data_IF_624036134032
#
_entry.id   IF_624036134032
#
_cell.length_a   1.000
_cell.length_b   1.000
_cell.length_c   1.000
_cell.angle_alpha   90.00
_cell.angle_beta   90.00
_cell.angle_gamma   90.00
#
_symmetry.space_group_name_H-M   'P 1'
#
loop_
_entity.id
_entity.type
_entity.pdbx_description
1 polymer ?
#
# COMPACT_ATOMS: atom_id res chain seq x y z
N UNK A 1 7.09 -0.86 -7.12
CA UNK A 1 6.61 0.34 -7.93
C UNK A 1 7.29 -0.26 -9.29
N UNK A 2 8.52 0.02 -9.44
CA UNK A 2 8.92 -0.43 -10.75
C UNK A 2 8.90 -1.31 -11.68
N UNK A 3 9.10 -2.61 -11.26
CA UNK A 3 8.91 -4.12 -11.12
C UNK A 3 7.15 -4.17 -11.78
N UNK A 4 6.39 -3.51 -11.33
CA UNK A 4 5.12 -3.46 -11.29
C UNK A 4 4.81 -2.73 -12.64
N UNK A 5 5.59 -1.56 -12.79
CA UNK A 5 5.18 -0.66 -13.86
C UNK A 5 5.38 -1.44 -15.31
N UNK A 6 6.69 -2.27 -15.09
CA UNK A 6 7.25 -3.05 -16.30
C UNK A 6 6.50 -4.50 -16.64
N UNK A 7 5.75 -4.95 -15.19
CA UNK A 7 4.42 -6.06 -15.53
C UNK A 7 3.31 -5.48 -15.75
N UNK A 8 3.20 -4.63 -15.73
CA UNK A 8 1.63 -3.88 -16.06
C UNK A 8 1.53 -3.40 -17.42
N UNK A 9 2.63 -2.86 -18.01
CA UNK A 9 2.73 -2.83 -19.24
C UNK A 9 3.03 -3.84 -20.11
N UNK A 10 3.62 -5.04 -19.62
CA UNK A 10 3.61 -6.47 -20.42
C UNK A 10 2.48 -7.40 -20.37
N UNK A 11 2.11 -7.61 -19.69
CA UNK A 11 0.85 -8.60 -19.11
C UNK A 11 -0.54 -7.78 -19.40
N UNK A 12 -0.60 -5.90 -19.40
CA UNK A 12 -1.67 -5.61 -19.47
C UNK A 12 -2.19 -4.79 -21.05
N UNK A 13 -0.65 -4.56 -21.21
CA UNK A 13 -0.91 -3.64 -23.22
C UNK A 13 0.00 -4.79 -23.68
N UNK A 14 0.26 -5.41 -23.32
CA UNK A 14 1.00 -7.00 -24.69
C UNK A 14 -0.12 -7.71 -24.94
N UNK A 15 -0.27 -8.93 -23.68
CA UNK A 15 -0.75 -10.14 -23.20
C UNK A 15 -2.35 -10.04 -23.51
N UNK A 16 -2.55 -8.92 -22.20
CA UNK A 16 -4.40 -9.08 -22.29
C UNK A 16 -5.21 -8.35 -22.74
N UNK A 17 -4.55 -6.96 -23.54
CA UNK A 17 -4.87 -5.85 -24.15
C UNK A 17 -6.15 -6.57 -25.01
N UNK A 18 -6.05 -7.77 -25.79
CA UNK A 18 -7.61 -8.30 -26.31
C UNK A 18 -8.49 -8.50 -25.54
N UNK A 19 -8.40 -8.61 -24.34
CA UNK A 19 -9.45 -9.01 -23.14
C UNK A 19 -9.34 -8.05 -22.19
N UNK A 20 -9.59 -7.02 -23.07
CA UNK A 20 -9.49 -5.95 -21.73
C UNK A 20 -10.35 -5.13 -22.68
N UNK A 21 -11.46 -3.97 -21.81
CA UNK A 21 -11.42 -2.73 -22.00
C UNK A 21 -10.66 -1.72 -22.54
N UNK A 22 -10.59 -1.57 -23.84
CA UNK A 22 -9.34 -0.63 -24.54
C UNK A 22 -9.52 0.67 -23.85
N UNK A 23 -10.58 1.33 -23.31
CA UNK A 23 -10.68 2.65 -22.47
C UNK A 23 -10.15 2.37 -21.22
N UNK A 24 -10.29 0.97 -20.29
CA UNK A 24 -9.50 0.67 -19.38
C UNK A 24 -8.54 0.77 -18.97
N UNK A 25 -7.36 0.08 -19.70
CA UNK A 25 -6.25 -0.19 -20.21
C UNK A 25 -5.05 0.53 -19.00
N UNK A 26 -5.38 2.30 -19.43
CA UNK A 26 -4.53 3.24 -18.70
C UNK A 26 -4.68 3.33 -17.38
N UNK A 27 -5.80 3.28 -17.01
CA UNK A 27 -6.42 3.16 -16.04
C UNK A 27 -5.96 1.85 -14.85
N UNK A 28 -5.81 0.66 -15.47
CA UNK A 28 -5.37 -0.49 -15.16
C UNK A 28 -3.70 -0.05 -14.60
N UNK A 29 -3.62 -0.15 -15.54
CA UNK A 29 -1.92 -0.01 -15.25
C UNK A 29 -1.49 1.05 -14.35
N UNK A 30 -2.84 2.12 -14.32
CA UNK A 30 -1.92 3.41 -12.95
C UNK A 30 -2.73 2.44 -11.61
N UNK A 31 -4.18 1.54 -11.78
CA UNK A 31 -4.02 1.33 -10.49
C UNK A 31 -2.84 0.01 -10.15
N UNK A 32 -2.54 -1.09 -10.94
CA UNK A 32 -1.12 -1.86 -10.43
C UNK A 32 -0.30 -0.91 -10.04
N UNK A 33 0.45 0.27 -10.50
CA UNK A 33 1.73 1.16 -10.17
C UNK A 33 1.95 1.81 -8.91
N UNK A 34 0.33 2.43 -8.73
CA UNK A 34 -0.22 2.15 -7.56
C UNK A 34 -0.17 1.46 -5.97
N UNK A 35 -1.04 0.81 -6.56
CA UNK A 35 -0.94 -0.56 -5.63
C UNK A 35 0.26 -0.69 -5.11
N UNK A 36 1.40 -0.93 -6.46
CA UNK A 36 3.00 -1.37 -5.79
C UNK A 36 3.60 -0.39 -5.57
N UNK A 37 2.92 0.85 -5.73
CA UNK A 37 3.87 1.83 -4.92
C UNK A 37 2.91 2.31 -2.97
N UNK A 38 1.82 1.81 -2.72
CA UNK A 38 1.59 1.91 -1.69
C UNK A 38 2.11 1.28 -0.68
N UNK A 39 2.80 1.63 0.41
CA UNK A 39 3.45 1.70 1.67
C UNK A 39 2.22 0.59 2.30
N UNK A 40 2.73 -0.86 2.70
CA UNK A 40 2.04 -1.91 3.27
C UNK A 40 2.74 -1.92 4.90
N UNK A 41 1.67 -1.26 6.10
CA UNK A 41 2.03 -1.18 7.35
C UNK A 41 2.00 -1.76 8.12
N UNK A 42 0.61 -1.99 8.25
CA UNK A 42 -0.35 -2.74 9.70
C UNK A 42 -0.30 -4.19 9.49
N UNK A 43 -1.05 -4.16 7.81
CA UNK A 43 -0.95 -5.84 7.55
C UNK A 43 0.65 -6.62 7.87
N UNK A 44 1.82 -5.89 7.49
CA UNK A 44 2.75 -6.78 7.71
C UNK A 44 3.39 -7.29 9.27
N UNK A 45 3.23 -6.52 10.05
CA UNK A 45 2.72 -6.74 11.38
C UNK A 45 1.92 -7.70 12.09
N UNK A 46 1.08 -7.77 11.21
CA UNK A 46 0.32 -9.36 11.35
C UNK A 46 0.50 -11.00 10.94
N UNK A 47 1.00 -10.49 9.74
CA UNK A 47 1.63 -11.62 9.41
C UNK A 47 3.44 -12.12 9.75
N UNK A 48 3.80 -11.19 10.18
CA UNK A 48 5.25 -11.41 10.99
C UNK A 48 5.27 -12.53 12.12
N UNK A 49 4.21 -11.58 12.95
CA UNK A 49 3.36 -12.60 14.37
C UNK A 49 3.29 -13.71 13.98
N UNK A 50 2.27 -13.62 12.96
CA UNK A 50 1.58 -15.44 12.41
C UNK A 50 2.56 -16.13 12.10
N UNK A 51 3.56 -15.72 11.39
CA UNK A 51 4.82 -16.71 10.78
C UNK A 51 5.89 -16.54 12.06
N UNK A 52 5.44 -16.23 12.93
CA UNK A 52 6.88 -16.49 14.09
C UNK A 52 7.90 -15.48 13.65
N UNK A 53 8.19 -14.72 12.79
CA UNK A 53 8.97 -13.22 12.62
C UNK A 53 9.78 -12.42 13.53
N UNK A 54 10.73 -11.57 13.51
CA UNK A 54 11.32 -10.74 14.26
C UNK A 54 10.71 -9.41 14.49
N UNK A 55 9.41 -9.17 15.07
CA UNK A 55 9.14 -7.81 15.35
C UNK A 55 9.34 -6.41 15.26
N UNK A 56 10.90 -6.55 15.78
CA UNK A 56 11.67 -5.39 15.81
C UNK A 56 12.74 -5.26 14.65
N UNK A 57 12.50 -6.22 14.11
CA UNK A 57 13.31 -6.26 12.74
C UNK A 57 12.25 -5.16 11.62
N UNK A 58 11.11 -5.90 11.76
CA UNK A 58 10.03 -6.10 10.65
C UNK A 58 9.68 -4.54 11.36
N UNK A 59 9.64 -4.17 12.21
CA UNK A 59 9.63 -2.42 12.91
C UNK A 59 10.22 -1.90 12.01
N UNK A 60 11.40 -2.06 12.26
CA UNK A 60 12.42 -1.18 11.34
C UNK A 60 12.21 -0.94 9.75
N UNK A 61 11.98 -2.03 9.73
CA UNK A 61 11.68 -1.96 7.94
C UNK A 61 10.90 -1.66 7.43
N UNK A 62 9.44 -1.24 7.74
CA UNK A 62 8.04 -0.46 8.17
C UNK A 62 8.79 0.98 8.11
N UNK A 63 9.01 1.18 9.79
CA UNK A 63 9.54 2.72 9.87
C UNK A 63 10.42 2.98 8.67
N UNK A 64 11.58 2.77 7.94
CA UNK A 64 12.42 2.71 6.95
C UNK A 64 11.31 3.02 5.88
N UNK A 65 10.90 2.39 5.55
CA UNK A 65 9.98 2.25 4.24
C UNK A 65 8.85 3.70 4.38
N UNK A 66 8.41 3.62 5.02
CA UNK A 66 7.20 4.83 5.53
C UNK A 66 7.71 5.72 5.42
N UNK A 67 9.06 6.04 6.22
CA UNK A 67 10.02 7.32 6.31
C UNK A 67 10.25 7.58 4.86
N UNK A 68 10.85 6.79 3.53
CA UNK A 68 10.96 7.05 2.69
C UNK A 68 9.89 7.38 1.38
N UNK A 69 8.96 6.82 1.99
CA UNK A 69 7.73 6.78 1.09
C UNK A 69 6.49 8.32 1.28
N UNK A 70 7.03 8.98 2.66
CA UNK A 70 6.61 10.28 3.00
C UNK A 70 7.30 11.25 2.17
N UNK A 71 8.39 10.96 1.36
CA UNK A 71 9.29 12.38 0.83
C UNK A 71 8.99 11.87 -0.94
N UNK A 72 9.28 10.17 -0.70
CA UNK A 72 9.20 9.71 -2.00
C UNK A 72 8.25 9.35 -2.86
N UNK A 73 7.21 9.25 -2.21
CA UNK A 73 5.80 8.58 -2.93
C UNK A 73 5.16 9.52 -3.90
N UNK A 74 5.05 11.02 -3.83
CA UNK A 74 4.24 11.95 -5.07
C UNK A 74 5.20 11.81 -6.04
N UNK A 75 6.64 12.11 -5.44
CA UNK A 75 7.77 11.83 -7.23
C UNK A 75 7.80 11.14 -7.73
N UNK A 76 7.55 9.51 -6.98
CA UNK A 76 7.64 8.82 -7.89
C UNK A 76 6.50 8.20 -8.67
N UNK A 77 5.43 8.41 -7.66
CA UNK A 77 4.13 8.28 -8.89
C UNK A 77 3.99 9.03 -9.72
N UNK A 78 4.37 10.65 -9.85
CA UNK A 78 4.01 11.22 -10.65
C UNK A 78 5.28 11.13 -12.01
N UNK A 79 6.52 10.30 -11.38
CA UNK A 79 7.41 9.78 -12.49
C UNK A 79 6.50 8.35 -13.25
N UNK A 80 6.64 7.76 -13.11
CA UNK A 80 6.43 6.07 -13.19
C UNK A 80 4.43 6.40 -14.22
N UNK A 81 3.61 7.48 -13.83
CA UNK A 81 2.41 7.90 -13.90
C UNK A 81 2.62 8.73 -15.55
N UNK A 82 3.51 9.83 -15.49
CA UNK A 82 4.12 10.77 -16.52
C UNK A 82 4.78 9.69 -17.66
N UNK A 83 6.06 8.58 -17.42
CA UNK A 83 6.24 7.80 -18.43
C UNK A 83 4.91 6.78 -19.47
N UNK A 84 3.99 6.84 -18.47
CA UNK A 84 2.32 5.71 -19.06
C UNK A 84 2.03 6.98 -19.98
N UNK A 85 2.06 7.83 -20.45
CA UNK A 85 1.31 9.27 -20.88
C UNK A 85 0.31 9.28 -19.84
N UNK A 86 -0.20 9.12 -18.92
CA UNK A 86 -0.75 9.33 -18.24
C UNK A 86 -1.27 10.88 -17.10
N UNK A 87 -2.25 11.79 -17.11
CA UNK A 87 -1.83 12.92 -17.16
C UNK A 87 -2.01 12.72 -15.68
N UNK A 88 -0.89 13.65 -14.81
CA UNK A 88 -0.97 13.14 -12.75
C UNK A 88 -1.93 14.37 -12.44
N UNK A 89 -2.65 14.11 -11.46
CA UNK A 89 -3.33 15.06 -10.93
C UNK A 89 -2.82 15.52 -9.86
N UNK A 90 -1.59 16.53 -9.98
CA UNK A 90 -1.27 17.28 -8.89
C UNK A 90 -1.47 18.01 -7.91
N UNK A 91 -2.54 18.93 -7.83
CA UNK A 91 -3.26 19.35 -6.97
C UNK A 91 -4.01 17.89 -6.05
N UNK A 92 -4.71 16.88 -6.67
CA UNK A 92 -5.00 15.93 -5.70
C UNK A 92 -3.68 14.92 -5.40
N UNK A 93 -2.99 14.39 -5.55
CA UNK A 93 -2.36 14.32 -5.01
C UNK A 93 -1.50 14.78 -3.83
N UNK A 94 -1.00 16.22 -4.34
CA UNK A 94 -0.23 16.91 -2.97
C UNK A 94 -1.31 17.21 -2.01
N UNK A 95 -2.77 17.33 -2.68
CA UNK A 95 -4.14 17.24 -1.11
C UNK A 95 -4.41 15.93 -0.56
N UNK A 96 -4.32 14.71 -1.16
CA UNK A 96 -4.10 13.47 -0.25
C UNK A 96 -2.82 13.26 0.45
N UNK A 97 -1.72 13.40 -0.08
CA UNK A 97 -0.66 13.85 0.95
C UNK A 97 -0.40 14.54 1.78
N UNK A 98 -1.08 15.50 2.25
CA UNK A 98 -1.26 16.83 3.22
C UNK A 98 -2.04 16.26 4.00
N UNK A 99 -3.34 15.61 3.87
CA UNK A 99 -4.60 14.83 4.31
C UNK A 99 -4.25 13.24 5.05
N UNK A 100 -4.15 12.80 4.07
CA UNK A 100 -3.41 11.26 4.70
C UNK A 100 -2.43 10.97 4.83
N UNK A 101 -1.42 11.37 5.14
CA UNK A 101 -0.43 11.23 5.10
C UNK A 101 0.48 12.51 6.53
N UNK A 102 0.29 13.76 5.91
CA UNK A 102 1.12 15.05 6.89
C UNK A 102 0.36 15.17 8.38
N UNK A 103 -1.00 15.25 7.85
CA UNK A 103 -1.34 15.92 9.18
C UNK A 103 -1.95 14.56 10.16
N UNK A 104 -2.29 13.25 9.66
CA UNK A 104 -1.79 11.88 10.88
C UNK A 104 -0.91 12.00 11.62
N UNK A 105 0.41 12.33 10.95
CA UNK A 105 1.46 11.99 11.14
C UNK A 105 2.18 13.25 12.40
N UNK A 106 2.50 14.34 11.90
CA UNK A 106 1.48 15.43 13.30
C UNK A 106 0.76 15.49 14.00
N UNK A 107 -0.32 14.94 14.00
CA UNK A 107 -0.94 14.63 15.41
C UNK A 107 -0.38 13.48 16.28
N UNK A 108 -0.12 11.91 15.29
CA UNK A 108 0.59 11.22 16.10
C UNK A 108 1.63 11.50 16.60
N UNK A 109 3.04 12.49 16.53
CA UNK A 109 3.48 13.06 17.18
C UNK A 109 3.27 14.15 18.31
N UNK A 110 2.13 14.90 18.01
CA UNK A 110 2.02 15.36 19.15
C UNK A 110 1.46 14.62 20.49
N UNK A 111 0.54 14.04 19.96
CA UNK A 111 -0.22 12.82 21.24
C UNK A 111 1.02 12.39 21.69
N UNK A 112 1.99 11.33 20.76
CA UNK A 112 3.53 10.76 21.37
C UNK A 112 4.15 11.85 22.46
N UNK A 113 4.26 12.66 22.13
CA UNK A 113 5.32 13.93 22.58
C UNK A 113 4.66 14.46 24.43
N UNK A 114 3.12 14.56 24.28
CA UNK A 114 1.90 15.06 25.65
C UNK A 114 2.18 13.30 26.27
N UNK A 115 2.19 12.03 25.87
CA UNK A 115 1.99 10.70 26.10
C UNK A 115 3.28 10.75 27.55
N UNK A 116 4.47 10.73 26.30
CA UNK A 116 5.67 10.69 27.24
C UNK A 116 6.05 11.40 28.05
N UNK A 117 5.46 12.87 28.15
CA UNK A 117 5.75 13.57 29.09
C UNK A 117 5.07 13.84 30.03
N UNK A 118 3.88 12.70 30.55
CA UNK A 118 3.08 11.88 31.74
C UNK A 118 3.86 10.75 32.06
N UNK A 119 4.81 10.27 31.49
CA UNK A 119 5.46 8.94 32.08
C UNK A 119 5.06 7.49 31.20
N UNK A 120 5.93 7.01 30.69
CA UNK A 120 6.24 5.47 29.72
C UNK A 120 4.94 4.64 30.09
N UNK A 121 4.22 4.44 31.46
CA UNK A 121 3.27 3.99 31.79
C UNK A 121 1.94 4.59 31.28
N UNK A 122 1.64 5.83 31.20
CA UNK A 122 0.74 6.70 30.26
C UNK A 122 0.59 6.28 28.68
N UNK A 123 1.99 6.35 28.13
CA UNK A 123 2.08 5.79 27.34
C UNK A 123 1.36 4.25 26.69
N UNK A 124 2.18 3.78 27.62
CA UNK A 124 1.70 1.96 27.20
C UNK A 124 0.18 2.18 27.18
N UNK A 125 0.17 2.77 28.69
CA UNK A 125 -1.77 2.26 29.08
C UNK A 125 -2.71 2.94 28.02
N UNK A 126 -2.31 4.00 26.93
CA UNK A 126 -2.83 4.55 25.93
C UNK A 126 -3.19 3.51 24.44
N UNK A 127 -1.36 2.74 24.22
CA UNK A 127 -1.21 2.08 23.32
C UNK A 127 -2.12 1.07 23.75
N UNK A 128 -2.27 0.08 24.29
CA UNK A 128 -3.34 -1.04 25.06
C UNK A 128 -4.80 -0.69 24.91
N UNK A 129 -5.18 0.33 25.09
CA UNK A 129 -6.39 1.19 24.63
C UNK A 129 -7.04 1.52 22.83
N UNK A 130 -6.22 2.07 22.16
CA UNK A 130 -6.46 2.53 20.69
C UNK A 130 -5.92 1.09 20.08
N UNK A 131 -4.81 -0.10 20.48
CA UNK A 131 -5.15 -0.96 19.63
C UNK A 131 -6.26 -2.11 18.86
N UNK A 132 -7.49 -1.93 20.07
CA UNK A 132 -8.41 -2.43 19.40
C UNK A 132 -9.05 -1.88 18.40
N UNK A 133 -9.15 -0.23 18.71
CA UNK A 133 -9.62 0.49 17.69
C UNK A 133 -9.01 0.58 16.75
N UNK A 134 -8.03 0.42 16.30
CA UNK A 134 -7.08 0.33 14.99
C UNK A 134 -7.83 -0.80 14.02
N UNK A 135 -7.57 -2.10 14.49
CA UNK A 135 -7.68 -3.73 13.92
C UNK A 135 -9.75 -2.99 14.01
N UNK A 136 -10.64 -2.66 14.78
CA UNK A 136 -11.87 -2.61 14.24
C UNK A 136 -11.85 -1.86 13.08
N UNK A 137 -11.41 -0.60 12.81
CA UNK A 137 -11.18 0.70 11.97
C UNK A 137 -10.64 0.05 10.36
N UNK A 138 -9.75 -0.89 10.64
CA UNK A 138 -9.16 -1.53 9.39
C UNK A 138 -10.31 -2.67 8.82
N UNK A 139 -10.51 -3.32 9.43
CA UNK A 139 -11.88 -4.55 9.68
C UNK A 139 -13.30 -3.88 9.18
N UNK A 140 -13.57 -2.61 9.32
CA UNK A 140 -14.80 -1.56 8.81
C UNK A 140 -14.57 -1.25 7.58
N UNK A 141 -12.95 -0.89 7.46
CA UNK A 141 -12.91 -0.54 6.15
C UNK A 141 -12.99 -1.61 4.90
N UNK A 142 -12.37 -2.98 5.40
CA UNK A 142 -12.52 -3.99 4.58
C UNK A 142 -13.99 -4.17 4.44
N UNK A 143 -14.90 -3.94 5.31
CA UNK A 143 -16.42 -4.40 5.15
C UNK A 143 -16.92 -3.74 4.30
N UNK A 144 -16.50 -1.92 4.46
CA UNK A 144 -17.03 -1.01 3.46
C UNK A 144 -16.55 -1.13 2.22
N UNK A 145 -15.12 -1.68 1.75
CA UNK A 145 -14.92 -1.80 0.42
C UNK A 145 -15.13 -2.99 -0.37
N UNK A 146 -15.88 -4.37 0.32
CA UNK A 146 -16.53 -4.94 -0.40
C UNK A 146 -18.17 -5.03 -0.72
N UNK A 147 -18.55 -3.98 0.52
CA UNK A 147 -19.96 -3.60 0.08
C UNK A 147 -20.18 -2.60 -0.72
N UNK A 148 -19.13 -1.83 -1.25
CA UNK A 148 -19.15 -0.92 -2.17
C UNK A 148 -18.87 -1.39 -3.55
N UNK A 149 -17.59 -2.20 -3.58
CA UNK A 149 -16.97 -2.54 -4.57
C UNK A 149 -17.37 -4.17 -5.43
N UNK A 150 -18.23 -4.69 -4.36
CA UNK A 150 -19.22 -5.93 -4.84
C UNK A 150 -19.72 -6.19 -5.73
N UNK A 151 -20.17 -5.24 -6.51
CA UNK A 151 -21.39 -5.55 -7.62
C UNK A 151 -20.19 -5.41 -8.61
N UNK A 152 -18.99 -4.53 -8.58
CA UNK A 152 -18.05 -4.55 -9.95
C UNK A 152 -17.32 -6.07 -9.75
N UNK A 153 -16.96 -6.46 -8.59
CA UNK A 153 -16.47 -7.28 -8.27
C UNK A 153 -16.65 -8.83 -9.14
N UNK A 154 -18.67 -8.74 -9.18
CA UNK A 154 -19.50 -9.91 -9.72
C UNK A 154 -19.44 -9.56 -11.21
N UNK A 155 -19.04 -8.47 -11.75
CA UNK A 155 -19.55 -8.09 -13.06
C UNK A 155 -18.14 -8.61 -13.75
N UNK A 156 -17.14 -7.83 -13.49
CA UNK A 156 -15.75 -8.51 -13.83
C UNK A 156 -15.16 -9.70 -13.82
N UNK A 157 -15.25 -10.77 -13.37
CA UNK A 157 -14.45 -11.98 -12.70
C UNK A 157 -13.56 -11.95 -13.65
N UNK A 158 -13.51 -11.55 -15.13
CA UNK A 158 -12.23 -12.28 -15.63
C UNK A 158 -11.00 -10.93 -15.86
N UNK A 159 -11.66 -9.68 -15.38
CA UNK A 159 -10.77 -8.53 -15.59
C UNK A 159 -9.75 -8.95 -14.47
N UNK A 160 -10.24 -8.59 -13.21
CA UNK A 160 -9.93 -9.30 -12.03
C UNK A 160 -8.72 -10.51 -12.12
N UNK A 161 -9.57 -11.64 -12.73
CA UNK A 161 -8.34 -12.55 -12.67
C UNK A 161 -7.05 -12.09 -13.76
N UNK A 162 -7.21 -11.81 -14.59
CA UNK A 162 -5.97 -11.27 -15.14
C UNK A 162 -5.51 -9.91 -14.52
N UNK A 163 -6.05 -9.26 -13.57
CA UNK A 163 -4.99 -8.38 -12.78
C UNK A 163 -4.40 -9.13 -11.68
N UNK A 164 -4.73 -10.04 -11.13
CA UNK A 164 -4.10 -10.80 -10.31
C UNK A 164 -2.88 -11.71 -10.84
N UNK A 165 -2.68 -12.02 -11.97
CA UNK A 165 -1.51 -12.59 -12.38
C UNK A 165 -0.12 -12.28 -12.60
N UNK A 166 -0.20 -10.47 -12.65
CA UNK A 166 0.96 -9.50 -13.02
C UNK A 166 1.25 -9.19 -11.25
N UNK A 167 0.30 -9.06 -10.47
CA UNK A 167 0.12 -9.17 -8.51
C UNK A 167 0.90 -10.43 -8.37
N UNK A 168 0.43 -11.44 -8.57
CA UNK A 168 0.78 -12.51 -8.10
C UNK A 168 2.07 -12.69 -7.93
N UNK A 169 2.69 -12.88 -9.49
CA UNK A 169 4.24 -12.75 -10.37
C UNK A 169 5.14 -11.64 -9.26
N UNK A 170 4.72 -10.67 -9.39
CA UNK A 170 5.17 -9.73 -8.65
C UNK A 170 5.67 -9.87 -7.08
N UNK A 171 4.59 -10.45 -6.13
CA UNK A 171 4.48 -11.00 -4.96
C UNK A 171 5.40 -11.67 -4.62
N UNK A 172 5.19 -13.14 -5.41
CA UNK A 172 6.23 -14.20 -4.85
C UNK A 172 7.51 -13.42 -5.53
N UNK A 173 8.01 -12.99 -6.94
CA UNK A 173 9.26 -12.19 -6.79
C UNK A 173 9.78 -11.64 -6.00
N UNK A 174 9.33 -10.84 -5.50
CA UNK A 174 9.80 -9.80 -4.60
C UNK A 174 10.45 -10.82 -3.02
N UNK A 175 8.97 -11.50 -2.49
CA UNK A 175 9.12 -12.53 -1.37
C UNK A 175 10.15 -13.15 -1.64
N UNK A 176 10.41 -14.21 -2.46
CA UNK A 176 11.34 -14.99 -2.80
C UNK A 176 12.95 -14.37 -2.77
N UNK A 177 13.00 -13.12 -3.29
CA UNK A 177 14.03 -12.22 -3.40
C UNK A 177 14.47 -11.89 -2.41
N UNK A 178 13.58 -11.29 -1.33
CA UNK A 178 13.71 -10.93 0.03
C UNK A 178 14.26 -12.25 0.97
N UNK A 179 13.42 -13.44 0.59
CA UNK A 179 13.79 -14.78 1.66
C UNK A 179 15.22 -14.92 1.02
N UNK A 180 16.01 -15.10 -0.01
CA UNK A 180 16.87 -15.63 -0.35
C UNK A 180 18.30 -14.22 -0.52
N UNK A 181 17.89 -13.07 -0.28
CA UNK A 181 18.77 -12.25 0.38
C UNK A 181 18.99 -12.01 1.52
N UNK A 182 18.26 -12.34 2.43
CA UNK A 182 17.63 -12.35 4.07
C UNK A 182 18.93 -13.91 5.04
N UNK A 183 18.82 -14.73 3.78
CA UNK A 183 19.52 -16.18 3.95
C UNK A 183 20.91 -16.20 3.64
N UNK A 184 21.40 -15.55 2.93
CA UNK A 184 22.70 -15.40 2.65
C UNK A 184 23.57 -14.58 3.56
#
# INVERSE_FOLDING_TARGET
PFSMAFLGWLFIRHWFAPLLPPDQIDSYIAGLILLAAAPCTAMVFVWSRLTGGDPLFTLSQVALNDSIMVVAFAPLVAFLLGLSAITVPWATLLISVALYIVIPVIIAQLLRKSLIRKGQEAFDAAMAKIGPWSISALLLTLVLLFAFQGEATLKQPLVIGLLAVPILIQVFFNSALAYWLNRA
#
